data_IF_808502947189
#
_entry.id   IF_808502947189
#
_cell.length_a   1.000
_cell.length_b   1.000
_cell.length_c   1.000
_cell.angle_alpha   90.00
_cell.angle_beta   90.00
_cell.angle_gamma   90.00
#
_symmetry.space_group_name_H-M   'P 1'
#
loop_
_entity.id
_entity.type
_entity.pdbx_description
1 polymer ?
#
# COMPACT_ATOMS: atom_id res chain seq x y z
N UNK A 1 10.32 -9.56 -12.30
CA UNK A 1 11.24 -9.62 -10.45
C UNK A 1 12.47 -9.36 -11.19
N UNK A 2 12.94 -9.54 -12.53
CA UNK A 2 14.36 -8.79 -12.36
C UNK A 2 14.61 -7.48 -12.12
N UNK A 3 13.92 -6.56 -12.51
CA UNK A 3 14.34 -5.03 -12.18
C UNK A 3 14.16 -5.23 -10.59
N UNK A 4 13.03 -5.17 -10.03
CA UNK A 4 13.35 -5.26 -8.76
C UNK A 4 14.92 -5.99 -7.91
N UNK A 5 14.90 -7.25 -8.90
CA UNK A 5 16.45 -7.40 -8.12
C UNK A 5 17.75 -6.24 -8.40
N UNK A 6 17.35 -5.77 -9.71
CA UNK A 6 18.41 -4.58 -9.48
C UNK A 6 18.54 -3.62 -9.15
N UNK A 7 17.50 -3.36 -8.62
CA UNK A 7 16.91 -1.81 -7.45
C UNK A 7 17.57 -2.38 -6.01
N UNK A 8 17.45 -3.54 -5.49
CA UNK A 8 17.59 -4.27 -4.38
C UNK A 8 19.30 -4.36 -4.43
N UNK A 9 20.12 -4.86 -5.48
CA UNK A 9 21.73 -5.06 -5.55
C UNK A 9 22.28 -4.26 -4.79
N UNK A 10 22.34 -2.83 -5.19
CA UNK A 10 23.26 -2.11 -4.72
C UNK A 10 23.04 -1.57 -3.28
N UNK A 11 21.84 -2.29 -2.42
CA UNK A 11 21.35 -1.85 -1.31
C UNK A 11 22.14 -2.55 0.03
N UNK A 12 23.20 -2.62 0.69
CA UNK A 12 23.81 -3.07 1.29
C UNK A 12 23.38 -3.00 3.35
N UNK A 13 22.34 -2.44 3.43
CA UNK A 13 21.63 -2.32 4.21
C UNK A 13 20.27 -2.80 4.55
N UNK A 14 19.72 -3.68 5.58
CA UNK A 14 18.72 -4.31 6.07
C UNK A 14 17.41 -4.02 5.17
N UNK A 15 17.00 -4.68 4.16
CA UNK A 15 16.10 -4.74 3.34
C UNK A 15 15.13 -5.25 4.02
N UNK A 16 13.46 -4.46 4.83
CA UNK A 16 12.61 -5.39 5.26
C UNK A 16 11.32 -5.77 4.09
N UNK A 17 10.73 -6.78 4.09
CA UNK A 17 9.71 -7.03 3.01
C UNK A 17 8.44 -6.76 3.58
N UNK A 18 7.30 -6.00 3.20
CA UNK A 18 6.60 -5.73 3.54
C UNK A 18 4.93 -5.95 2.81
N UNK A 19 3.94 -6.56 3.19
CA UNK A 19 2.57 -6.65 1.95
C UNK A 19 2.69 -8.12 1.60
N UNK A 20 2.00 -8.09 1.20
CA UNK A 20 1.26 -9.47 0.68
C UNK A 20 2.03 -10.10 -0.43
N UNK A 21 2.78 -9.44 -1.12
CA UNK A 21 3.79 -9.35 -2.11
C UNK A 21 5.45 -10.21 -1.66
N UNK A 22 5.49 -9.58 0.00
CA UNK A 22 6.31 -10.12 0.85
C UNK A 22 7.10 -11.29 0.43
N UNK A 23 6.76 -12.55 1.13
CA UNK A 23 6.59 -14.03 0.93
C UNK A 23 6.99 -14.53 -0.44
N UNK A 24 6.67 -14.27 -1.21
CA UNK A 24 6.80 -14.86 -2.58
C UNK A 24 8.01 -13.86 -2.80
N UNK A 25 8.35 -12.95 -3.11
CA UNK A 25 9.50 -11.88 -3.18
C UNK A 25 10.81 -12.58 -2.72
N UNK A 26 10.51 -12.57 -1.41
CA UNK A 26 11.76 -13.07 -0.19
C UNK A 26 12.12 -14.33 -0.95
N UNK A 27 11.32 -15.64 -1.15
CA UNK A 27 11.87 -17.00 -1.66
C UNK A 27 11.97 -16.68 -2.95
N UNK A 28 11.82 -15.83 -3.59
CA UNK A 28 12.28 -15.53 -5.12
C UNK A 28 13.82 -15.44 -5.14
N UNK A 29 13.92 -14.20 -4.50
CA UNK A 29 14.77 -13.74 -4.07
C UNK A 29 16.32 -13.16 -3.65
N UNK A 30 16.05 -14.18 -1.97
CA UNK A 30 16.57 -14.13 -0.77
C UNK A 30 18.46 -14.95 -0.70
N UNK A 31 18.33 -15.82 -1.65
CA UNK A 31 19.84 -16.14 -2.55
C UNK A 31 20.69 -15.35 -3.39
N UNK A 32 19.93 -14.59 -3.80
CA UNK A 32 20.53 -13.31 -4.59
C UNK A 32 21.15 -11.80 -3.99
N UNK A 33 20.05 -11.98 -2.74
CA UNK A 33 20.33 -10.66 -1.97
C UNK A 33 19.93 -11.08 -0.70
N UNK A 34 21.53 -11.40 0.12
CA UNK A 34 21.18 -12.26 1.47
C UNK A 34 20.92 -10.71 2.34
N UNK A 35 20.69 -9.74 2.40
CA UNK A 35 20.24 -8.38 2.76
C UNK A 35 18.90 -8.41 3.31
N UNK A 36 18.04 -9.29 2.41
CA UNK A 36 16.38 -8.79 2.68
C UNK A 36 15.56 -9.86 4.27
N UNK A 37 14.92 -9.23 4.64
CA UNK A 37 14.43 -9.68 5.79
C UNK A 37 13.04 -9.39 5.16
N UNK A 38 12.58 -10.70 6.59
CA UNK A 38 11.31 -11.19 6.70
C UNK A 38 11.02 -10.75 7.97
N UNK A 39 10.15 -9.80 8.29
CA UNK A 39 9.03 -9.16 9.82
C UNK A 39 8.86 -10.06 10.28
N UNK A 40 8.29 -10.41 11.15
CA UNK A 40 7.39 -11.33 11.88
C UNK A 40 5.96 -10.51 11.12
N UNK A 41 5.12 -11.98 11.32
CA UNK A 41 3.72 -11.49 10.52
C UNK A 41 2.84 -10.61 11.43
N UNK A 42 3.01 -10.70 12.17
CA UNK A 42 2.11 -9.12 12.88
C UNK A 42 2.77 -7.51 12.46
N UNK A 43 4.13 -7.76 11.98
CA UNK A 43 4.53 -6.63 11.47
C UNK A 43 4.37 -6.16 9.87
N UNK A 44 3.86 -7.31 9.16
CA UNK A 44 4.15 -7.41 7.92
C UNK A 44 2.81 -6.59 7.12
N UNK A 45 2.18 -6.40 7.51
CA UNK A 45 0.94 -5.44 7.37
C UNK A 45 0.46 -4.23 7.74
N UNK A 46 0.29 -3.40 7.19
CA UNK A 46 -0.59 -1.87 7.36
C UNK A 46 -1.70 -2.02 8.61
N UNK A 47 -1.34 -1.51 9.54
CA UNK A 47 -1.70 -0.85 10.82
C UNK A 47 -2.68 0.26 11.31
N UNK A 48 -3.57 0.76 11.59
CA UNK A 48 -3.92 2.12 11.84
C UNK A 48 -2.84 2.30 13.00
N UNK A 49 -2.26 1.92 13.76
CA UNK A 49 -1.43 2.78 14.46
C UNK A 49 -0.06 3.81 13.97
N UNK A 50 -0.13 2.65 12.80
CA UNK A 50 1.12 3.16 11.93
C UNK A 50 0.51 4.25 11.16
N UNK A 51 -0.49 4.33 10.61
CA UNK A 51 -1.06 5.77 10.09
C UNK A 51 -1.00 7.13 10.90
N UNK A 52 -1.76 6.74 11.90
CA UNK A 52 -1.98 7.38 13.53
C UNK A 52 -0.73 7.82 13.52
N UNK A 53 0.61 7.08 13.91
CA UNK A 53 1.81 7.91 14.06
C UNK A 53 2.49 8.91 13.00
N UNK A 54 2.67 8.27 11.53
CA UNK A 54 2.70 8.64 10.74
C UNK A 54 1.89 10.64 10.84
N UNK A 55 0.81 10.20 10.60
CA UNK A 55 -0.24 12.03 11.11
C UNK A 55 -0.03 12.72 11.77
N UNK A 56 0.84 11.94 13.02
CA UNK A 56 0.53 12.81 14.00
C UNK A 56 2.41 13.87 14.04
N UNK A 57 3.19 12.50 13.07
CA UNK A 57 4.59 13.48 12.69
C UNK A 57 4.44 14.85 11.75
N UNK A 58 3.37 13.97 10.56
CA UNK A 58 3.31 15.72 9.63
C UNK A 58 2.10 16.68 10.08
N UNK A 59 1.68 16.49 11.41
CA UNK A 59 1.02 17.60 12.03
C UNK A 59 1.78 18.21 12.83
N UNK A 60 2.96 17.91 13.26
CA UNK A 60 3.70 18.55 14.22
C UNK A 60 4.84 19.25 13.17
N UNK A 61 5.09 18.73 11.99
CA UNK A 61 5.94 19.68 10.73
C UNK A 61 5.27 20.17 10.42
N UNK A 62 3.91 20.91 10.17
CA UNK A 62 3.22 21.23 9.45
C UNK A 62 2.26 21.47 8.37
N UNK A 63 2.68 19.79 8.31
CA UNK A 63 1.82 19.43 6.89
C UNK A 63 0.63 18.56 7.30
N UNK A 64 -0.40 19.23 7.71
CA UNK A 64 -1.49 18.33 7.95
C UNK A 64 -2.27 18.09 6.93
N UNK A 65 -2.64 16.82 6.88
CA UNK A 65 -3.06 16.29 5.26
C UNK A 65 -4.66 16.58 5.60
N UNK A 66 -5.38 17.21 4.65
CA UNK A 66 -6.47 17.00 4.01
C UNK A 66 -7.56 15.69 3.82
N UNK A 67 -8.19 15.33 4.36
CA UNK A 67 -9.54 14.50 4.70
C UNK A 67 -10.03 14.08 3.43
N UNK A 68 -10.66 15.27 2.96
CA UNK A 68 -11.54 15.60 1.67
C UNK A 68 -10.61 15.25 0.21
N UNK A 69 -9.68 15.26 0.40
CA UNK A 69 -8.43 14.91 -0.53
C UNK A 69 -8.28 13.31 -0.93
N UNK A 70 -8.70 12.64 -0.09
CA UNK A 70 -8.95 11.33 -0.27
C UNK A 70 -9.97 10.43 -0.91
N UNK A 71 -9.90 10.96 -1.94
CA UNK A 71 -11.16 10.12 -3.30
C UNK A 71 -10.54 9.07 -3.28
N UNK A 72 -11.61 7.53 -2.84
CA UNK A 72 -11.28 6.65 -2.98
C UNK A 72 -11.47 6.31 -4.84
N UNK A 73 -10.61 5.74 -5.64
CA UNK A 73 -10.80 5.38 -6.88
C UNK A 73 -11.54 4.24 -7.09
N UNK A 74 -12.90 4.30 -7.46
CA UNK A 74 -13.80 3.20 -7.81
C UNK A 74 -13.55 2.69 -9.18
N UNK A 75 -13.03 1.43 -9.05
CA UNK A 75 -13.11 0.78 -10.03
C UNK A 75 -13.77 0.29 -10.89
N UNK A 76 -14.74 0.30 -9.72
CA UNK A 76 -17.04 -0.19 -10.18
C UNK A 76 -17.55 0.90 -9.91
N UNK A 77 -18.37 1.35 -10.56
CA UNK A 77 -19.25 2.40 -10.30
C UNK A 77 -20.35 2.07 -8.98
N UNK A 78 -20.41 3.41 -8.29
CA UNK A 78 -21.03 3.21 -6.79
C UNK A 78 -22.38 2.66 -7.65
N UNK A 79 -23.13 2.02 -5.99
CA UNK A 79 -24.46 1.73 -5.54
C UNK A 79 -25.07 2.74 -5.99
N UNK A 80 -25.15 3.48 -5.26
CA UNK A 80 -26.11 5.01 -5.74
C UNK A 80 -26.04 5.52 -7.04
N UNK A 81 -24.65 5.67 -7.82
CA UNK A 81 -25.11 6.07 -9.18
C UNK A 81 -25.35 5.18 -10.04
N UNK A 82 -25.08 3.61 -9.99
CA UNK A 82 -25.91 2.53 -11.02
C UNK A 82 -27.50 2.50 -10.84
N UNK A 83 -28.21 2.75 -9.22
CA UNK A 83 -29.41 2.99 -8.94
C UNK A 83 -29.63 4.53 -10.02
N UNK A 84 -29.33 5.42 -9.71
CA UNK A 84 -29.51 6.48 -10.61
C UNK A 84 -29.53 6.76 -11.75
N UNK A 85 -28.49 5.68 -12.52
CA UNK A 85 -28.82 5.07 -13.85
C UNK A 85 -29.94 4.63 -14.63
N UNK A 86 -30.11 3.79 -13.71
CA UNK A 86 -31.18 2.28 -13.95
C UNK A 86 -32.69 3.15 -14.20
N UNK A 87 -32.84 4.32 -12.45
CA UNK A 87 -34.14 4.90 -12.77
C UNK A 87 -34.24 6.07 -14.01
N UNK A 88 -33.22 6.56 -14.39
CA UNK A 88 -32.91 7.34 -15.41
C UNK A 88 -33.07 6.73 -16.75
N UNK A 89 -33.10 5.49 -16.99
CA UNK A 89 -32.81 4.53 -17.90
C UNK A 89 -34.47 4.13 -18.13
N UNK A 90 -35.22 3.97 -16.76
CA UNK A 90 -36.69 3.24 -16.95
C UNK A 90 -37.65 4.21 -16.55
N UNK A 91 -37.33 5.83 -16.89
CA UNK A 91 -38.32 6.69 -16.69
C UNK A 91 -38.01 7.54 -18.36
N UNK A 92 -37.20 6.70 -19.36
CA UNK A 92 -37.17 6.96 -21.24
C UNK A 92 -37.96 6.30 -21.57
#
# INVERSE_FOLDING_TARGET
MEQLKQELAPLTEPVFLVGDGSVLTYKTLSGDIPNLIMPPEHRMHQRAAGVALLAAQKISAGEPGDGAALTPNYLRLSQAERERLERESSNS
#
